data_IF_009523870819
#
_entry.id   IF_009523870819
#
_cell.length_a   1.000
_cell.length_b   1.000
_cell.length_c   1.000
_cell.angle_alpha   90.00
_cell.angle_beta   90.00
_cell.angle_gamma   90.00
#
_symmetry.space_group_name_H-M   'P 1'
#
loop_
_entity.id
_entity.type
_entity.pdbx_description
1 polymer ?
#
# COMPACT_ATOMS: atom_id res chain seq x y z
N UNK A 1 27.75 17.00 6.10
CA UNK A 1 27.95 15.58 5.57
C UNK A 1 25.79 15.66 5.29
N UNK A 2 25.86 15.72 3.71
CA UNK A 2 24.79 15.28 3.08
C UNK A 2 23.57 14.30 3.91
N UNK A 3 23.19 14.60 4.77
CA UNK A 3 22.06 13.05 4.98
C UNK A 3 20.79 12.99 4.23
N UNK A 4 21.82 12.47 3.33
CA UNK A 4 20.21 11.38 2.82
C UNK A 4 18.91 11.48 3.18
N UNK A 5 17.70 11.52 3.16
CA UNK A 5 16.48 11.57 3.94
C UNK A 5 16.52 10.20 3.99
N UNK A 6 16.00 9.27 4.64
CA UNK A 6 15.66 8.04 4.65
C UNK A 6 15.01 7.71 4.13
N UNK A 7 15.04 7.46 2.71
CA UNK A 7 14.23 6.76 1.81
C UNK A 7 12.85 5.78 2.64
N UNK A 8 11.99 6.01 2.06
CA UNK A 8 10.73 5.60 2.98
C UNK A 8 10.40 4.17 2.66
N UNK A 9 10.39 3.38 3.92
CA UNK A 9 11.16 2.05 3.94
C UNK A 9 10.27 1.03 3.16
N UNK A 10 11.08 0.14 2.41
CA UNK A 10 10.64 -0.73 2.01
C UNK A 10 9.41 -1.53 2.45
N UNK A 11 8.76 -2.41 1.42
CA UNK A 11 7.65 -3.11 1.65
C UNK A 11 8.13 -4.24 3.00
N UNK A 12 9.35 -4.56 2.48
CA UNK A 12 10.55 -5.31 3.20
C UNK A 12 10.34 -5.44 4.78
N UNK A 13 10.90 -3.80 4.59
CA UNK A 13 11.30 -3.14 6.09
C UNK A 13 9.97 -3.19 7.00
N UNK A 14 8.89 -2.98 6.22
CA UNK A 14 7.18 -2.81 7.12
C UNK A 14 6.85 -3.71 7.25
N UNK A 15 7.62 -5.13 6.95
CA UNK A 15 7.06 -6.34 6.73
C UNK A 15 8.17 -7.02 8.29
N UNK A 16 8.93 -6.81 8.25
CA UNK A 16 10.08 -6.63 8.94
C UNK A 16 9.66 -5.89 10.39
N UNK A 17 9.35 -4.91 10.44
CA UNK A 17 8.91 -3.84 11.28
C UNK A 17 7.70 -4.02 12.19
N UNK A 18 6.67 -5.00 11.36
CA UNK A 18 5.37 -5.41 11.80
C UNK A 18 5.48 -6.91 12.72
N UNK A 19 6.58 -7.83 12.30
CA UNK A 19 7.07 -8.66 12.83
C UNK A 19 7.82 -8.60 13.99
N UNK A 20 8.69 -7.27 14.08
CA UNK A 20 9.27 -7.19 15.29
C UNK A 20 7.97 -6.30 16.33
N UNK A 21 6.98 -6.16 16.02
CA UNK A 21 5.53 -6.15 17.06
C UNK A 21 4.90 -3.96 17.04
N UNK A 22 5.62 -3.49 15.63
CA UNK A 22 4.94 -2.91 14.98
C UNK A 22 3.12 -2.75 14.76
N UNK A 23 2.65 -2.54 15.40
CA UNK A 23 1.31 -2.13 14.99
C UNK A 23 0.55 -1.80 13.39
N UNK A 24 1.79 -0.41 13.24
CA UNK A 24 1.72 0.46 12.28
C UNK A 24 2.16 0.13 11.18
N UNK A 25 3.02 -0.55 11.24
CA UNK A 25 3.63 -0.81 10.08
C UNK A 25 3.14 -1.90 9.05
N UNK A 26 2.30 -2.63 9.61
CA UNK A 26 1.40 -3.18 8.41
C UNK A 26 0.49 -2.31 7.78
N UNK A 27 -0.23 -1.30 8.85
CA UNK A 27 -1.04 -0.61 8.03
C UNK A 27 -0.64 0.37 7.34
N UNK A 28 0.83 0.34 7.27
CA UNK A 28 1.75 1.05 6.24
C UNK A 28 1.47 0.65 5.23
N UNK A 29 2.13 -0.86 5.23
CA UNK A 29 2.18 -1.57 3.85
C UNK A 29 0.70 -2.02 2.94
N UNK A 30 -0.63 -2.03 3.81
CA UNK A 30 -1.79 -2.27 3.67
C UNK A 30 -2.23 -1.12 2.41
N UNK A 31 -2.16 0.31 3.22
CA UNK A 31 -1.86 1.78 2.66
C UNK A 31 -1.39 1.71 1.33
N UNK A 32 -0.16 1.74 1.06
CA UNK A 32 0.86 1.91 -0.20
C UNK A 32 -0.01 1.10 -0.83
N UNK A 33 -0.32 -0.35 -0.79
CA UNK A 33 -0.65 -1.15 -1.71
C UNK A 33 -1.88 -0.89 -2.30
N UNK A 34 -2.81 -0.51 -1.22
CA UNK A 34 -4.36 -0.21 -1.75
C UNK A 34 -4.05 1.34 -3.12
N UNK A 35 -3.59 2.30 -2.37
CA UNK A 35 -2.96 3.40 -3.48
C UNK A 35 -2.45 2.97 -4.89
N UNK A 36 -1.40 2.02 -4.58
CA UNK A 36 -0.88 2.10 -6.30
C UNK A 36 -1.90 0.70 -7.12
N UNK A 37 -2.97 0.04 -6.06
CA UNK A 37 -4.48 -0.59 -6.52
C UNK A 37 -4.78 0.04 -6.95
N UNK A 38 -5.29 0.89 -6.42
CA UNK A 38 -6.35 2.58 -6.94
C UNK A 38 -6.09 3.00 -8.39
N UNK A 39 -4.45 3.15 -8.11
CA UNK A 39 -3.87 4.20 -9.49
C UNK A 39 -4.00 3.17 -10.41
N UNK A 40 -4.10 1.99 -10.56
CA UNK A 40 -4.10 0.61 -11.65
C UNK A 40 -5.04 0.69 -12.09
N UNK A 41 -6.65 0.75 -10.67
CA UNK A 41 -7.80 0.41 -11.32
C UNK A 41 -8.73 1.65 -12.00
N UNK A 42 -8.12 3.04 -11.45
CA UNK A 42 -8.34 4.38 -11.63
C UNK A 42 -8.03 4.44 -13.57
N UNK A 43 -6.91 4.01 -13.79
CA UNK A 43 -6.25 4.56 -14.98
C UNK A 43 -7.30 3.43 -16.07
N UNK A 44 -7.55 1.87 -15.41
CA UNK A 44 -8.01 0.84 -16.50
C UNK A 44 -9.39 1.18 -17.01
N UNK A 45 -10.53 1.46 -15.45
CA UNK A 45 -11.85 1.30 -15.32
C UNK A 45 -12.44 2.82 -16.06
N UNK A 46 -11.72 3.58 -15.73
CA UNK A 46 -12.17 5.18 -15.93
C UNK A 46 -12.66 5.65 -15.47
N UNK A 47 -13.75 5.01 -14.17
CA UNK A 47 -14.78 4.66 -13.51
C UNK A 47 -14.65 4.72 -11.98
N UNK A 48 -14.38 5.89 -11.05
CA UNK A 48 -14.04 5.68 -9.89
C UNK A 48 -14.84 4.65 -9.55
N UNK A 49 -16.59 4.51 -9.35
CA UNK A 49 -17.09 3.50 -8.44
C UNK A 49 -16.72 2.00 -8.87
N UNK A 50 -16.69 1.44 -10.31
CA UNK A 50 -16.06 0.24 -10.22
C UNK A 50 -14.47 -0.03 -9.91
N UNK A 51 -13.85 1.08 -10.09
CA UNK A 51 -12.61 1.32 -9.71
C UNK A 51 -12.39 0.81 -7.99
N UNK A 52 -13.36 1.85 -7.10
CA UNK A 52 -13.12 1.49 -5.63
C UNK A 52 -13.90 -0.14 -5.47
N UNK A 53 -14.76 -0.65 -6.18
CA UNK A 53 -15.44 -1.86 -5.86
C UNK A 53 -14.10 -3.31 -6.25
N UNK A 54 -13.39 -2.57 -7.36
CA UNK A 54 -12.19 -3.89 -7.59
C UNK A 54 -11.32 -3.93 -6.90
N UNK A 55 -10.81 -2.59 -6.22
CA UNK A 55 -9.45 -2.52 -5.54
C UNK A 55 -10.29 -3.13 -3.95
N UNK A 56 -11.53 -3.28 -3.47
CA UNK A 56 -11.95 -3.47 -2.43
C UNK A 56 -11.89 -4.86 -2.56
N UNK A 57 -12.28 -5.45 -3.46
CA UNK A 57 -12.18 -7.15 -3.66
C UNK A 57 -11.02 -7.89 -3.87
N UNK A 58 -10.35 -7.23 -4.62
CA UNK A 58 -8.32 -7.48 -4.73
C UNK A 58 -8.04 -7.33 -3.09
N UNK A 59 -8.33 -6.42 -2.41
CA UNK A 59 -7.86 -6.23 -1.01
C UNK A 59 -9.17 -7.32 0.21
N UNK A 60 -9.85 -7.84 0.01
CA UNK A 60 -10.57 -8.92 0.53
C UNK A 60 -10.44 -10.12 0.21
N UNK A 61 -9.95 -10.28 -0.97
CA UNK A 61 -9.48 -11.43 -1.57
C UNK A 61 -7.97 -12.19 -1.89
N UNK A 62 -7.08 -11.14 -1.66
CA UNK A 62 -5.36 -11.38 -1.22
C UNK A 62 -5.35 -11.98 0.50
#
# INVERSE_FOLDING_TARGET
MDSVPPEAPSDSDLLAQHVAGDPDAFGELVRRHRDRLWAVAVRTLGDREEAADAVQDALVNA
#
